data_IF_904591728818
#
_entry.id   IF_904591728818
#
_cell.length_a   1.000
_cell.length_b   1.000
_cell.length_c   1.000
_cell.angle_alpha   90.00
_cell.angle_beta   90.00
_cell.angle_gamma   90.00
#
_symmetry.space_group_name_H-M   'P 1'
#
loop_
_entity.id
_entity.type
_entity.pdbx_description
1 polymer ?
#
# COMPACT_ATOMS: atom_id res chain seq x y z
N UNK A 1 3.76 43.45 56.94
CA UNK A 1 3.78 42.01 58.10
C UNK A 1 3.15 41.17 58.18
N UNK A 2 3.81 39.71 57.74
CA UNK A 2 3.35 38.34 57.86
C UNK A 2 2.75 38.14 56.78
N UNK A 3 3.03 36.54 56.03
CA UNK A 3 3.83 36.05 55.88
C UNK A 3 4.00 35.01 54.85
N UNK A 4 5.79 34.31 54.84
CA UNK A 4 6.50 33.74 53.66
C UNK A 4 5.31 31.83 53.81
N UNK A 5 5.00 31.47 52.43
CA UNK A 5 6.06 30.38 52.13
C UNK A 5 4.97 29.38 51.16
N UNK A 6 5.45 28.84 50.65
CA UNK A 6 5.46 27.68 49.76
C UNK A 6 4.38 27.90 48.77
N UNK A 7 4.32 27.10 47.69
CA UNK A 7 4.85 26.05 47.20
C UNK A 7 5.62 26.05 45.43
N UNK A 8 7.10 25.33 45.15
CA UNK A 8 7.51 25.87 43.69
C UNK A 8 6.41 24.12 43.25
N UNK A 9 5.74 24.66 42.25
CA UNK A 9 5.17 23.21 41.32
C UNK A 9 5.69 23.89 39.61
N UNK A 10 6.90 23.13 39.71
CA UNK A 10 8.18 22.62 38.65
C UNK A 10 7.09 21.31 37.90
N UNK A 11 6.34 21.58 37.16
CA UNK A 11 5.68 20.45 36.25
C UNK A 11 5.85 20.93 35.01
N UNK A 12 7.03 20.38 34.53
CA UNK A 12 7.02 20.34 32.60
C UNK A 12 6.81 19.20 32.55
N UNK A 13 5.59 19.31 31.28
CA UNK A 13 5.57 17.96 30.59
C UNK A 13 5.06 18.48 29.15
N UNK A 14 6.21 18.46 28.42
CA UNK A 14 6.87 18.55 27.21
C UNK A 14 6.15 17.17 26.99
N UNK A 15 4.87 17.02 25.87
CA UNK A 15 4.40 15.74 25.53
C UNK A 15 3.86 16.44 23.43
N UNK A 16 5.01 17.19 23.36
CA UNK A 16 5.09 17.30 21.89
C UNK A 16 4.52 15.60 20.80
N UNK A 17 3.69 15.67 20.42
CA UNK A 17 4.03 14.46 19.73
C UNK A 17 2.14 13.80 18.85
N UNK A 18 2.31 14.68 17.60
CA UNK A 18 1.63 14.18 16.97
C UNK A 18 0.53 13.05 17.13
N UNK A 19 -0.81 14.03 17.20
CA UNK A 19 -1.90 12.94 16.72
C UNK A 19 -2.42 13.16 15.32
N UNK A 20 -1.55 12.99 14.30
CA UNK A 20 -1.46 13.18 12.88
C UNK A 20 -2.17 11.65 12.95
N UNK A 21 -3.66 11.34 12.27
CA UNK A 21 -4.48 9.89 12.32
C UNK A 21 -3.79 9.67 11.04
N UNK A 22 -2.12 8.93 10.95
CA UNK A 22 -2.23 8.67 9.93
C UNK A 22 -3.30 7.23 9.45
N UNK A 23 -3.64 6.81 8.65
CA UNK A 23 -4.28 5.88 8.25
C UNK A 23 -3.63 4.31 8.77
N UNK A 24 -4.09 3.40 9.02
CA UNK A 24 -3.06 2.40 9.41
C UNK A 24 -3.01 1.96 8.10
N UNK A 25 -1.54 1.57 8.02
CA UNK A 25 -1.12 1.12 6.55
C UNK A 25 -2.02 -0.36 6.53
N UNK A 26 -2.10 -0.93 5.00
CA UNK A 26 -2.51 -2.04 4.76
C UNK A 26 -2.12 -3.33 5.13
N UNK A 27 -3.08 -4.26 5.87
CA UNK A 27 -2.42 -5.94 6.72
C UNK A 27 -1.21 -6.32 5.39
N UNK A 28 -1.20 -6.35 3.93
CA UNK A 28 -0.18 -7.19 3.51
C UNK A 28 0.95 -6.15 3.39
N UNK A 29 0.66 -5.22 3.87
CA UNK A 29 2.32 -4.25 3.28
C UNK A 29 3.55 -4.45 4.35
N UNK A 30 3.21 -5.43 5.67
CA UNK A 30 4.33 -5.85 6.56
C UNK A 30 4.97 -6.78 5.79
N UNK A 31 4.10 -7.89 5.05
CA UNK A 31 5.01 -8.97 4.71
C UNK A 31 5.52 -9.10 3.39
N UNK A 32 4.62 -7.67 2.17
CA UNK A 32 4.92 -8.07 0.83
C UNK A 32 5.49 -6.32 0.71
N UNK A 33 6.53 -6.38 0.91
CA UNK A 33 7.50 -5.32 0.60
C UNK A 33 7.93 -4.74 -0.82
N UNK A 34 8.63 -3.33 -1.24
CA UNK A 34 8.08 -3.39 -2.66
C UNK A 34 9.60 -4.16 -3.28
N UNK A 35 9.46 -4.73 -4.59
CA UNK A 35 10.30 -5.67 -4.72
C UNK A 35 11.36 -5.28 -5.74
N UNK A 36 12.04 -5.81 -6.04
CA UNK A 36 13.27 -5.09 -7.29
C UNK A 36 12.39 -4.20 -8.46
N UNK A 37 12.85 -3.08 -8.74
CA UNK A 37 11.79 -2.33 -9.96
C UNK A 37 10.70 -2.10 -9.84
N UNK A 38 9.88 -2.00 -8.60
CA UNK A 38 8.50 -1.92 -8.67
C UNK A 38 8.08 -1.36 -6.69
N UNK A 39 7.41 -0.08 -7.22
CA UNK A 39 6.99 0.05 -6.20
C UNK A 39 5.38 -0.28 -6.02
N UNK A 40 5.18 -0.85 -4.62
CA UNK A 40 3.49 -0.94 -4.48
C UNK A 40 3.44 0.04 -3.78
N UNK A 41 2.08 1.09 -4.12
CA UNK A 41 1.29 1.61 -3.43
C UNK A 41 -0.05 1.47 -2.57
N UNK A 42 -0.22 2.21 -1.72
CA UNK A 42 -1.30 1.63 -0.79
C UNK A 42 -2.15 2.79 -1.41
N UNK A 43 -2.57 4.05 -1.87
CA UNK A 43 -3.32 4.62 -2.68
C UNK A 43 -3.13 4.80 -4.05
N UNK A 44 -3.64 4.47 -4.81
CA UNK A 44 -3.88 4.35 -6.38
C UNK A 44 -3.95 6.34 -6.91
N UNK A 45 -2.48 6.85 -7.42
CA UNK A 45 -3.01 8.35 -8.35
C UNK A 45 -4.35 8.53 -9.25
N UNK A 46 -4.65 9.21 -9.68
CA UNK A 46 -5.20 9.59 -10.81
C UNK A 46 -6.50 9.29 -10.93
N UNK A 47 -7.35 9.73 -12.26
CA UNK A 47 -8.93 9.26 -12.24
C UNK A 47 -9.42 7.88 -12.16
N UNK A 48 -8.35 7.05 -12.15
CA UNK A 48 -8.40 5.22 -11.59
C UNK A 48 -9.17 5.39 -10.33
N UNK A 49 -8.12 5.92 -9.54
CA UNK A 49 -8.21 5.78 -8.15
C UNK A 49 -9.25 6.19 -7.22
N UNK A 50 -10.14 6.70 -8.13
CA UNK A 50 -12.03 6.95 -7.37
C UNK A 50 -12.80 5.50 -7.20
N UNK A 51 -12.30 4.28 -7.57
CA UNK A 51 -12.70 2.90 -8.03
C UNK A 51 -11.56 1.85 -7.85
N UNK A 52 -10.35 2.04 -6.49
CA UNK A 52 -9.89 1.22 -6.26
C UNK A 52 -10.73 -0.27 -5.41
N UNK A 53 -10.66 -1.50 -5.61
CA UNK A 53 -11.82 -1.87 -5.34
C UNK A 53 -11.26 -2.57 -3.57
N UNK A 54 -10.04 -3.13 -4.01
CA UNK A 54 -9.56 -3.92 -2.92
C UNK A 54 -8.53 -3.33 -2.10
N UNK A 55 -7.77 -2.30 -1.26
CA UNK A 55 -6.79 -1.74 -1.18
C UNK A 55 -6.30 -2.14 -0.19
N UNK A 56 -6.97 -2.78 1.15
CA UNK A 56 -6.73 -3.73 2.03
C UNK A 56 -5.99 -5.27 2.19
N UNK A 57 -6.36 -5.76 1.04
CA UNK A 57 -5.99 -6.86 0.28
C UNK A 57 -4.57 -7.40 -0.45
N UNK A 58 -4.20 -6.30 -1.13
CA UNK A 58 -3.46 -6.39 -2.04
C UNK A 58 -2.70 -4.49 -2.34
N UNK A 59 -1.62 -4.12 -3.18
CA UNK A 59 -1.32 -2.69 -3.14
C UNK A 59 -2.62 -2.02 -4.81
N UNK A 60 -3.13 -0.78 -3.57
CA UNK A 60 -3.94 -0.54 -4.87
C UNK A 60 -3.57 0.59 -6.04
N UNK A 61 -1.72 0.62 -6.42
CA UNK A 61 -1.64 0.73 -7.37
C UNK A 61 -0.04 0.22 -7.39
N UNK A 62 0.89 0.01 -8.53
CA UNK A 62 1.86 -0.61 -8.90
C UNK A 62 2.52 0.75 -9.88
N UNK A 63 3.86 0.80 -9.17
CA UNK A 63 4.43 1.72 -10.46
C UNK A 63 5.45 0.44 -10.91
N UNK A 64 5.30 0.17 -12.38
CA UNK A 64 6.57 -0.49 -13.12
C UNK A 64 7.06 -0.02 -14.46
N UNK A 65 8.15 0.65 -14.49
CA UNK A 65 8.56 0.61 -15.82
C UNK A 65 8.32 2.36 -16.21
N UNK A 66 7.88 3.02 -15.42
CA UNK A 66 7.86 4.43 -15.78
C UNK A 66 6.18 4.92 -15.85
N UNK A 67 5.57 3.37 -15.79
CA UNK A 67 3.46 3.35 -15.49
C UNK A 67 2.87 3.11 -14.42
N UNK A 68 2.23 3.57 -14.35
CA UNK A 68 1.53 3.62 -12.60
C UNK A 68 0.03 2.20 -13.18
N UNK A 69 0.18 1.50 -12.45
CA UNK A 69 -0.73 0.08 -12.56
C UNK A 69 -1.80 0.45 -11.73
N UNK A 70 -3.15 0.68 -11.96
CA UNK A 70 -3.99 0.70 -10.93
C UNK A 70 -5.04 -0.72 -10.72
N UNK A 71 -4.96 -1.24 -9.56
CA UNK A 71 -5.49 -2.29 -9.03
C UNK A 71 -7.01 -2.04 -9.89
N UNK A 72 -7.87 -2.99 -10.34
CA UNK A 72 -9.24 -3.30 -11.12
C UNK A 72 -9.98 -4.45 -10.59
N UNK A 73 -9.61 -5.25 -10.40
CA UNK A 73 -10.57 -6.48 -9.82
C UNK A 73 -10.16 -7.94 -9.09
N UNK A 74 -10.60 -8.53 -8.14
CA UNK A 74 -9.73 -10.21 -7.49
C UNK A 74 -10.80 -10.85 -8.70
N UNK A 75 -9.87 -12.14 -8.41
CA UNK A 75 -10.01 -13.37 -8.42
C UNK A 75 -10.12 -14.61 -8.12
N UNK A 76 -10.22 -15.38 -7.73
CA UNK A 76 -9.62 -17.04 -7.38
C UNK A 76 -8.24 -17.44 -8.20
N UNK A 77 -6.95 -16.84 -7.51
CA UNK A 77 -6.13 -17.54 -8.23
C UNK A 77 -5.85 -18.80 -9.30
N UNK A 78 -5.18 -19.24 -10.31
CA UNK A 78 -5.45 -19.98 -11.11
C UNK A 78 -4.46 -20.68 -10.54
N UNK A 79 -4.50 -22.77 -11.01
CA UNK A 79 -3.17 -23.34 -10.81
C UNK A 79 -2.14 -23.02 -11.47
N UNK A 80 -1.92 -21.89 -12.01
CA UNK A 80 -0.74 -21.29 -12.69
C UNK A 80 -0.91 -20.06 -13.16
N UNK A 81 -0.33 -19.34 -12.69
CA UNK A 81 -0.42 -17.44 -13.05
C UNK A 81 -0.10 -17.51 -14.31
N UNK A 82 -0.71 -17.03 -15.57
CA UNK A 82 -0.39 -16.22 -17.12
C UNK A 82 0.50 -15.39 -16.74
N UNK A 83 1.39 -15.11 -18.01
CA UNK A 83 2.11 -14.39 -18.15
C UNK A 83 3.74 -14.22 -17.72
N UNK A 84 4.80 -13.37 -17.89
CA UNK A 84 6.00 -13.52 -17.30
C UNK A 84 5.92 -12.62 -15.86
N UNK A 85 7.08 -13.79 -15.49
CA UNK A 85 7.18 -12.94 -13.98
C UNK A 85 7.92 -12.54 -13.81
N UNK A 86 7.55 -10.63 -13.34
CA UNK A 86 8.69 -9.61 -13.26
C UNK A 86 9.07 -9.29 -11.98
N UNK A 87 8.80 -9.79 -11.08
CA UNK A 87 8.86 -9.88 -9.82
C UNK A 87 8.13 -10.74 -8.55
N UNK A 88 8.93 -10.89 -7.20
CA UNK A 88 8.10 -11.33 -6.70
C UNK A 88 8.28 -10.72 -4.71
N UNK A 89 7.69 -10.69 -4.29
CA UNK A 89 6.96 -10.15 -3.27
C UNK A 89 6.51 -10.79 -1.72
N UNK A 90 7.12 -11.27 -1.14
CA UNK A 90 7.00 -12.59 0.12
C UNK A 90 6.53 -13.39 -0.78
N UNK A 91 5.14 -14.06 -0.38
CA UNK A 91 4.78 -15.28 -1.02
C UNK A 91 4.41 -14.85 -2.24
N UNK A 92 4.04 -13.77 -2.74
CA UNK A 92 3.39 -13.15 -3.95
C UNK A 92 4.02 -13.47 -4.99
N UNK A 93 3.52 -13.76 -6.37
CA UNK A 93 4.03 -13.49 -7.40
C UNK A 93 3.64 -12.25 -8.43
N UNK A 94 4.80 -12.01 -9.12
CA UNK A 94 3.81 -10.53 -10.01
C UNK A 94 4.00 -10.79 -11.47
N UNK A 95 3.13 -10.65 -12.18
CA UNK A 95 3.22 -11.08 -13.41
C UNK A 95 3.11 -9.94 -14.49
N UNK A 96 3.04 -9.87 -15.61
CA UNK A 96 3.03 -9.00 -16.76
C UNK A 96 2.22 -9.62 -17.56
N UNK A 97 1.78 -9.67 -18.09
CA UNK A 97 0.75 -10.17 -19.57
C UNK A 97 -0.25 -8.79 -20.12
N UNK A 98 -0.35 -8.67 -21.89
CA UNK A 98 -1.30 -7.62 -22.09
C UNK A 98 -1.61 -6.45 -22.17
N UNK A 99 0.08 -6.10 -21.58
CA UNK A 99 -0.43 -4.30 -20.76
C UNK A 99 -1.03 -4.29 -20.02
N UNK A 100 -1.01 -5.43 -18.64
CA UNK A 100 -1.36 -5.06 -17.70
C UNK A 100 -0.39 -5.91 -16.31
N UNK A 101 -0.62 -5.97 -15.41
CA UNK A 101 -0.15 -6.71 -14.25
C UNK A 101 -0.85 -7.47 -13.61
N UNK A 102 -0.83 -8.09 -12.72
CA UNK A 102 -1.12 -9.27 -11.91
C UNK A 102 -0.48 -9.43 -10.90
N UNK A 103 -0.90 -9.94 -9.50
CA UNK A 103 -0.16 -10.59 -8.42
C UNK A 103 -1.16 -11.69 -7.67
N UNK A 104 -0.46 -12.68 -7.80
CA UNK A 104 -0.66 -13.87 -7.56
C UNK A 104 -0.68 -14.35 -6.07
N UNK A 105 -1.14 -14.32 -5.39
CA UNK A 105 -1.03 -14.67 -3.61
C UNK A 105 -1.61 -15.88 -3.25
N UNK A 106 -1.38 -16.81 -4.12
CA UNK A 106 -1.46 -18.08 -4.23
C UNK A 106 -3.27 -18.75 -3.83
N UNK A 107 -3.85 -17.27 -3.06
CA UNK A 107 -5.84 -17.48 -3.24
C UNK A 107 -6.49 -16.75 -4.30
N UNK A 108 -5.61 -15.47 -4.33
CA UNK A 108 -6.60 -14.58 -4.67
C UNK A 108 -5.21 -13.82 -6.00
N UNK A 109 -5.83 -13.80 -7.15
CA UNK A 109 -5.79 -12.86 -8.38
C UNK A 109 -5.78 -11.47 -8.37
N UNK A 110 -5.05 -10.92 -8.58
CA UNK A 110 -5.74 -9.31 -8.51
C UNK A 110 -4.86 -8.80 -9.56
N UNK A 111 -5.78 -8.17 -10.77
CA UNK A 111 -5.46 -7.42 -11.98
C UNK A 111 -5.26 -5.99 -11.37
N UNK A 112 -4.30 -5.37 -12.52
CA UNK A 112 -3.82 -3.83 -12.65
C UNK A 112 -4.03 -3.63 -14.26
N UNK A 113 -4.21 -2.58 -14.59
CA UNK A 113 -4.74 -2.01 -15.89
C UNK A 113 -3.95 -0.57 -15.52
N UNK A 114 -2.90 -0.32 -16.62
CA UNK A 114 -2.09 1.19 -16.55
C UNK A 114 -2.96 2.45 -16.55
N UNK A 115 -3.25 3.54 -16.00
CA UNK A 115 -3.51 4.33 -15.42
C UNK A 115 -4.22 4.96 -16.69
N UNK A 116 -3.47 5.17 -17.67
CA UNK A 116 -3.99 6.27 -19.29
C UNK A 116 -4.78 5.00 -19.85
N UNK A 117 -4.52 3.57 -19.54
CA UNK A 117 -6.09 3.30 -20.22
C UNK A 117 -7.07 2.95 -19.96
N UNK A 118 -7.34 3.44 -18.44
CA UNK A 118 -8.69 3.30 -18.20
C UNK A 118 -9.61 4.47 -19.08
#
# INVERSE_FOLDING_TARGET
>A
MSRLAAAALLTALLAAACGGGGAAAPSWRASHPDPNGLTFDEQAPGLCALTVQYPDSAPAAIEYQGGTYVQRSRAVAPPRPSGAVVARSGDWTITQAGGGLAIDTGADLFTYRLEASC
#
